data_IF_399814151900
#
_entry.id   IF_399814151900
#
_cell.length_a   1.000
_cell.length_b   1.000
_cell.length_c   1.000
_cell.angle_alpha   90.00
_cell.angle_beta   90.00
_cell.angle_gamma   90.00
#
_symmetry.space_group_name_H-M   'P 1'
#
loop_
_entity.id
_entity.type
_entity.pdbx_description
1 polymer ?
#
# COMPACT_ATOMS: atom_id res chain seq x y z
N UNK A 1 -15.27 -16.65 -10.74
CA UNK A 1 -15.24 -15.46 -10.47
C UNK A 1 -14.91 -14.80 -12.29
N UNK A 2 -15.43 -13.94 -13.06
CA UNK A 2 -14.90 -13.26 -14.45
C UNK A 2 -13.41 -12.29 -13.79
N UNK A 3 -12.04 -13.18 -14.80
CA UNK A 3 -10.92 -12.65 -14.80
C UNK A 3 -11.35 -11.01 -14.24
N UNK A 4 -12.13 -9.67 -14.54
CA UNK A 4 -12.43 -8.60 -13.85
C UNK A 4 -12.25 -8.35 -12.81
N UNK A 5 -13.15 -9.38 -11.98
CA UNK A 5 -13.20 -9.37 -10.33
C UNK A 5 -11.62 -9.20 -9.51
N UNK A 6 -11.23 -10.05 -10.25
CA UNK A 6 -9.65 -10.63 -9.96
C UNK A 6 -8.62 -9.07 -9.65
N UNK A 7 -9.17 -8.33 -10.70
CA UNK A 7 -8.32 -7.03 -10.69
C UNK A 7 -8.63 -6.04 -10.16
N UNK A 8 -9.95 -6.03 -9.43
CA UNK A 8 -10.64 -5.42 -9.19
C UNK A 8 -10.50 -4.83 -7.40
N UNK A 9 -10.25 -6.53 -6.87
CA UNK A 9 -9.93 -6.96 -5.69
C UNK A 9 -8.61 -6.65 -5.54
N UNK A 10 -7.33 -6.81 -6.40
CA UNK A 10 -6.02 -6.63 -6.09
C UNK A 10 -5.69 -5.02 -6.05
N UNK A 11 -6.46 -4.47 -6.85
CA UNK A 11 -6.59 -2.93 -6.89
C UNK A 11 -7.29 -2.23 -5.04
N UNK A 12 -8.32 -3.01 -4.62
CA UNK A 12 -9.34 -2.50 -3.45
C UNK A 12 -8.18 -2.76 -2.74
N UNK A 13 -7.43 -4.16 -2.42
CA UNK A 13 -6.37 -4.43 -1.11
C UNK A 13 -5.16 -3.91 -1.71
N UNK A 14 -4.74 -2.86 -2.64
CA UNK A 14 -3.86 -2.43 -2.05
C UNK A 14 -3.61 -0.64 -2.08
N UNK A 15 -5.01 -0.12 -2.34
CA UNK A 15 -5.60 0.67 -2.00
C UNK A 15 -5.65 0.92 -0.63
N UNK A 16 -6.56 -0.02 -0.22
CA UNK A 16 -6.63 -0.37 1.55
C UNK A 16 -5.22 -0.39 2.64
N UNK A 17 -4.63 -1.56 2.14
CA UNK A 17 -3.23 -1.43 2.51
C UNK A 17 -2.26 -0.09 2.77
N UNK A 18 -2.12 1.01 0.88
CA UNK A 18 -1.46 1.88 0.91
C UNK A 18 -2.41 2.89 2.40
N UNK A 19 -3.46 2.75 2.52
CA UNK A 19 -3.98 3.96 3.37
C UNK A 19 -3.77 3.52 4.88
N UNK A 20 -3.65 2.65 5.38
CA UNK A 20 -3.62 2.15 6.35
C UNK A 20 -1.88 2.54 6.71
N UNK A 21 -0.95 2.03 6.06
CA UNK A 21 0.63 2.30 5.53
C UNK A 21 0.57 3.94 6.19
N UNK A 22 -0.07 4.84 4.96
CA UNK A 22 -0.32 5.82 5.16
C UNK A 22 -0.84 6.63 6.56
N UNK A 23 -1.82 5.86 7.46
CA UNK A 23 -2.22 6.27 8.43
C UNK A 23 -1.38 6.25 9.66
N UNK A 24 -0.50 5.14 9.56
CA UNK A 24 0.12 4.48 10.66
C UNK A 24 1.63 5.52 10.84
N UNK A 25 2.69 5.49 9.03
CA UNK A 25 3.62 6.08 9.14
C UNK A 25 3.54 7.42 8.81
N UNK A 26 2.65 7.90 8.30
CA UNK A 26 2.48 9.49 7.92
C UNK A 26 2.86 10.44 9.11
N UNK A 27 2.52 10.14 10.37
CA UNK A 27 2.44 11.21 11.37
C UNK A 27 3.87 10.93 11.84
N UNK A 28 4.49 9.40 12.35
CA UNK A 28 5.88 9.25 12.01
C UNK A 28 6.80 9.97 11.49
N UNK A 29 6.80 9.38 9.54
CA UNK A 29 7.70 10.36 8.97
C UNK A 29 7.39 11.89 9.21
N UNK A 30 6.65 12.28 9.45
CA UNK A 30 6.12 13.39 9.37
C UNK A 30 7.34 14.22 10.67
N UNK A 31 7.53 13.30 11.59
CA UNK A 31 8.23 13.43 12.93
C UNK A 31 9.61 13.62 12.74
N UNK A 32 9.93 12.51 11.77
CA UNK A 32 11.46 11.77 11.77
C UNK A 32 11.97 12.83 10.62
N UNK A 33 11.30 13.21 9.41
CA UNK A 33 12.06 14.09 8.90
C UNK A 33 11.87 15.76 9.31
N UNK A 34 10.77 15.96 10.24
CA UNK A 34 10.74 17.43 10.81
C UNK A 34 10.04 18.16 9.79
N UNK A 35 9.02 19.13 10.39
CA UNK A 35 7.88 19.70 9.56
C UNK A 35 8.40 20.67 8.42
N UNK A 36 9.80 21.29 8.58
CA UNK A 36 10.19 21.67 6.95
C UNK A 36 10.77 21.20 6.06
N UNK A 37 11.02 19.88 6.46
CA UNK A 37 11.70 19.22 5.25
C UNK A 37 10.30 18.05 4.17
N UNK A 38 9.26 17.87 5.38
CA UNK A 38 7.86 17.27 5.39
C UNK A 38 7.23 17.81 4.63
N UNK A 39 6.88 19.41 4.57
CA UNK A 39 6.64 20.33 3.61
C UNK A 39 7.25 20.15 2.45
N UNK A 40 8.74 19.70 2.16
CA UNK A 40 8.67 19.63 0.84
C UNK A 40 8.25 18.58 0.15
N UNK A 41 8.01 19.09 -1.67
CA UNK A 41 7.66 17.65 -2.28
C UNK A 41 8.54 16.60 -2.12
N UNK A 42 9.91 16.68 -2.23
CA UNK A 42 10.96 16.01 -2.96
C UNK A 42 10.96 14.60 -1.52
N UNK A 43 10.56 15.21 0.00
CA UNK A 43 10.47 14.70 1.01
C UNK A 43 9.64 13.68 0.77
N UNK A 44 7.96 14.15 0.58
CA UNK A 44 6.90 13.63 0.86
C UNK A 44 6.84 12.26 -0.16
N UNK A 45 7.20 12.73 -1.86
CA UNK A 45 7.79 11.88 -2.81
C UNK A 45 8.63 10.47 -2.26
N UNK A 46 9.45 10.45 -1.72
CA UNK A 46 10.40 9.76 -1.09
C UNK A 46 8.95 8.90 -0.10
N UNK A 47 8.74 9.47 0.38
CA UNK A 47 7.80 8.69 1.49
C UNK A 47 6.85 7.63 1.22
N UNK A 48 6.06 8.52 -0.22
CA UNK A 48 4.61 7.71 -0.71
C UNK A 48 5.46 7.09 -1.70
N UNK A 49 6.68 6.85 -2.66
CA UNK A 49 7.35 5.77 -3.35
C UNK A 49 7.78 4.86 -2.39
N UNK A 50 7.90 4.94 -1.31
CA UNK A 50 8.59 3.69 0.24
C UNK A 50 7.07 2.76 0.20
N UNK A 51 6.27 3.76 0.03
CA UNK A 51 4.65 3.46 0.73
C UNK A 51 3.83 2.55 -0.37
N UNK A 52 4.33 2.92 -1.55
CA UNK A 52 3.74 2.15 -2.54
C UNK A 52 4.66 0.68 -2.93
N UNK A 53 5.93 0.80 -2.88
CA UNK A 53 6.55 -0.82 -2.62
C UNK A 53 6.73 -1.31 -1.96
N UNK A 54 6.36 -1.18 -0.10
CA UNK A 54 5.31 -1.31 0.61
C UNK A 54 4.41 -2.21 0.32
N UNK A 55 3.56 -1.26 0.16
CA UNK A 55 1.63 -2.08 -0.39
C UNK A 55 1.92 -2.81 -1.13
N UNK A 56 2.56 -2.24 -2.29
CA UNK A 56 3.08 -3.39 -3.13
C UNK A 56 3.26 -4.74 -3.41
N UNK A 57 4.43 -4.86 -2.20
CA UNK A 57 4.40 -6.07 -1.86
C UNK A 57 3.50 -6.53 -1.04
N UNK A 58 2.87 -6.18 -0.15
CA UNK A 58 1.62 -6.57 1.15
C UNK A 58 0.63 -6.88 0.25
N UNK A 59 -0.06 -6.17 -0.79
CA UNK A 59 -1.22 -6.13 -1.49
C UNK A 59 -0.72 -8.00 -2.26
N UNK A 60 0.34 -7.78 -3.03
CA UNK A 60 0.95 -9.60 -3.54
C UNK A 60 0.56 -10.51 -3.20
N UNK A 61 1.31 -9.99 -1.55
CA UNK A 61 1.18 -11.64 -0.30
C UNK A 61 -0.30 -11.77 -0.17
N UNK A 62 -1.16 -10.62 0.04
CA UNK A 62 -2.46 -10.92 0.57
C UNK A 62 -2.99 -11.46 -0.03
N UNK A 63 -2.81 -11.09 -1.73
CA UNK A 63 -3.47 -11.70 -3.01
C UNK A 63 -2.85 -13.14 -2.82
N UNK A 64 -1.82 -14.00 -2.36
CA UNK A 64 -1.48 -15.37 -2.52
C UNK A 64 -1.89 -16.20 -1.54
N UNK A 65 -2.14 -14.93 -0.50
CA UNK A 65 -2.89 -15.84 0.92
C UNK A 65 -3.72 -16.24 0.65
N UNK A 66 -4.69 -15.22 -0.03
CA UNK A 66 -6.07 -15.28 -0.62
C UNK A 66 -6.37 -16.67 -1.55
N UNK A 67 -5.48 -16.44 -2.38
CA UNK A 67 -5.55 -17.93 -3.40
C UNK A 67 -5.21 -19.39 -2.51
N UNK A 68 -4.26 -19.25 -1.41
CA UNK A 68 -3.83 -20.45 -0.45
C UNK A 68 -5.28 -21.02 0.11
N UNK A 69 -5.71 -19.91 0.67
CA UNK A 69 -7.37 -20.56 1.26
C UNK A 69 -8.08 -20.48 0.49
N UNK A 70 -7.86 -20.85 -0.99
CA UNK A 70 -9.00 -21.39 -1.69
C UNK A 70 -10.13 -20.29 -2.10
N UNK A 71 -10.16 -18.60 -1.78
CA UNK A 71 -10.57 -17.59 -1.63
C UNK A 71 -10.68 -16.98 -3.30
N UNK A 72 -9.64 -17.01 -3.88
CA UNK A 72 -9.04 -16.76 -5.26
C UNK A 72 -8.55 -17.87 -5.90
N UNK A 73 -9.15 -17.96 -7.02
CA UNK A 73 -8.83 -19.47 -8.30
C UNK A 73 -8.45 -18.13 -9.28
N UNK A 74 -6.90 -18.27 -9.79
CA UNK A 74 -6.13 -17.83 -10.87
C UNK A 74 -4.63 -18.17 -10.46
#
# INVERSE_FOLDING_TARGET
>A
MEKNWIIGMAILIFLVVTFLYWKLTGGYAEKEYGKKMWKQWGTRTFYWTAALFISGGLAIAIMFLLKWVNVLTF
#
